data_IF_607975167588
#
_entry.id   IF_607975167588
#
_cell.length_a   1.000
_cell.length_b   1.000
_cell.length_c   1.000
_cell.angle_alpha   90.00
_cell.angle_beta   90.00
_cell.angle_gamma   90.00
#
_symmetry.space_group_name_H-M   'P 1'
#
loop_
_entity.id
_entity.type
_entity.pdbx_description
1 polymer ?
#
# COMPACT_ATOMS: atom_id res chain seq x y z
N UNK A 1 -4.89 -37.07 -31.09
CA UNK A 1 -4.60 -37.04 -29.71
C UNK A 1 -4.94 -36.51 -28.81
N UNK A 2 -6.54 -36.71 -28.25
CA UNK A 2 -7.43 -35.72 -27.69
C UNK A 2 -7.17 -35.24 -26.16
N UNK A 3 -7.13 -34.02 -25.77
CA UNK A 3 -6.83 -33.81 -24.38
C UNK A 3 -8.19 -33.45 -23.82
N UNK A 4 -8.68 -33.99 -23.01
CA UNK A 4 -10.18 -33.79 -22.51
C UNK A 4 -9.79 -32.57 -21.49
N UNK A 5 -10.46 -31.58 -22.28
CA UNK A 5 -10.38 -30.45 -20.83
C UNK A 5 -11.90 -30.58 -19.79
N UNK A 6 -10.96 -30.94 -18.60
CA UNK A 6 -11.56 -31.27 -17.23
C UNK A 6 -12.40 -29.79 -16.83
N UNK A 7 -13.70 -29.87 -16.61
CA UNK A 7 -14.36 -28.63 -16.35
C UNK A 7 -14.82 -29.24 -14.59
N UNK A 8 -13.41 -28.69 -14.17
CA UNK A 8 -13.84 -28.77 -12.46
C UNK A 8 -14.58 -27.84 -11.91
N UNK A 9 -15.92 -27.89 -12.19
CA UNK A 9 -17.00 -27.62 -11.37
C UNK A 9 -17.11 -28.01 -10.26
N UNK A 10 -16.53 -27.06 -9.34
CA UNK A 10 -16.42 -26.87 -7.85
C UNK A 10 -18.12 -27.18 -7.69
N UNK A 11 -18.79 -28.26 -6.81
CA UNK A 11 -19.12 -28.48 -6.39
C UNK A 11 -19.53 -28.32 -4.88
N UNK A 12 -18.92 -27.63 -4.63
CA UNK A 12 -19.28 -26.95 -3.25
C UNK A 12 -21.22 -26.07 -2.83
N UNK A 13 -22.21 -26.85 -3.24
CA UNK A 13 -23.22 -26.49 -2.78
C UNK A 13 -22.81 -27.19 -0.89
N UNK A 14 -22.27 -25.64 -0.21
CA UNK A 14 -21.79 -25.29 1.23
C UNK A 14 -23.39 -24.98 1.23
N UNK A 15 -24.28 -25.63 2.12
CA UNK A 15 -25.54 -25.30 3.06
C UNK A 15 -24.52 -23.76 3.50
N UNK A 16 -24.90 -22.68 2.96
CA UNK A 16 -25.01 -21.40 3.58
C UNK A 16 -26.57 -21.75 4.16
N UNK A 17 -26.07 -21.63 5.63
CA UNK A 17 -26.99 -20.98 6.68
C UNK A 17 -27.85 -19.88 6.34
N UNK A 18 -28.51 -19.41 5.33
CA UNK A 18 -28.77 -18.13 5.12
C UNK A 18 -29.38 -17.07 6.43
N UNK A 19 -28.57 -16.55 6.53
CA UNK A 19 -28.66 -15.73 7.77
C UNK A 19 -29.93 -15.19 7.58
N UNK A 20 -30.89 -14.90 8.55
CA UNK A 20 -32.17 -14.35 8.27
C UNK A 20 -31.56 -12.73 8.93
N UNK A 21 -32.81 -12.27 7.88
CA UNK A 21 -32.40 -10.70 8.42
C UNK A 21 -32.32 -9.83 10.27
N UNK A 22 -33.03 -10.58 10.53
CA UNK A 22 -32.79 -10.28 12.31
C UNK A 22 -31.77 -10.23 12.60
N UNK A 23 -30.97 -11.38 12.01
CA UNK A 23 -29.78 -11.97 12.62
C UNK A 23 -28.71 -11.34 12.40
N UNK A 24 -28.85 -10.54 11.23
CA UNK A 24 -27.94 -9.57 10.68
C UNK A 24 -27.69 -8.50 11.62
N UNK A 25 -29.30 -8.15 11.92
CA UNK A 25 -29.11 -7.12 12.70
C UNK A 25 -29.03 -6.84 13.76
N UNK A 26 -28.97 -8.18 14.49
CA UNK A 26 -28.42 -8.48 15.91
C UNK A 26 -27.01 -8.48 15.44
N UNK A 27 -26.10 -8.90 15.01
CA UNK A 27 -24.66 -8.93 14.59
C UNK A 27 -24.33 -7.18 14.62
N UNK A 28 -24.76 -6.65 13.37
CA UNK A 28 -24.52 -5.43 13.10
C UNK A 28 -24.67 -4.37 14.43
N UNK A 29 -25.94 -4.53 15.22
CA UNK A 29 -25.90 -3.65 16.93
C UNK A 29 -24.49 -4.68 17.65
N UNK A 30 -24.41 -5.73 17.75
CA UNK A 30 -23.46 -6.01 18.66
C UNK A 30 -21.67 -5.53 17.94
N UNK A 31 -21.61 -5.49 17.20
CA UNK A 31 -20.06 -4.74 16.31
C UNK A 31 -20.78 -3.38 16.20
N UNK A 32 -21.67 -2.94 16.33
CA UNK A 32 -21.36 -0.90 16.12
C UNK A 32 -21.56 -0.83 17.44
N UNK A 33 -22.10 -1.75 18.32
CA UNK A 33 -21.89 -1.41 20.32
C UNK A 33 -20.51 -1.80 20.59
N UNK A 34 -19.70 -2.79 20.09
CA UNK A 34 -18.63 -3.29 20.48
C UNK A 34 -17.73 -2.43 19.60
N UNK A 35 -17.78 -1.54 18.70
CA UNK A 35 -16.56 -1.17 17.92
C UNK A 35 -15.84 -2.06 17.54
N UNK A 36 -15.61 -3.57 17.34
CA UNK A 36 -14.89 -4.37 17.13
C UNK A 36 -15.66 -5.10 16.15
N UNK A 37 -14.88 -5.94 15.19
CA UNK A 37 -15.27 -6.92 14.11
C UNK A 37 -14.22 -8.12 14.36
N UNK A 38 -15.16 -8.99 14.31
CA UNK A 38 -14.22 -10.52 14.84
C UNK A 38 -15.76 -11.85 14.90
N UNK A 39 -14.88 -12.80 14.14
CA UNK A 39 -15.66 -14.11 13.91
C UNK A 39 -15.82 -14.69 15.43
N UNK A 40 -14.83 -14.49 16.35
CA UNK A 40 -15.09 -14.85 17.72
C UNK A 40 -16.79 -13.65 18.08
N UNK A 41 -16.64 -12.29 17.94
CA UNK A 41 -17.81 -11.53 18.80
C UNK A 41 -18.98 -12.43 17.52
N UNK A 42 -18.73 -12.45 16.38
CA UNK A 42 -20.32 -12.80 15.86
C UNK A 42 -20.61 -14.06 16.61
N UNK A 43 -19.59 -14.92 16.34
CA UNK A 43 -19.87 -16.71 17.10
C UNK A 43 -20.90 -16.27 18.36
N UNK A 44 -20.31 -15.87 19.20
CA UNK A 44 -20.48 -15.88 20.71
C UNK A 44 -21.97 -14.98 20.65
N UNK A 45 -22.09 -13.94 19.71
CA UNK A 45 -23.72 -12.93 19.48
C UNK A 45 -24.56 -14.27 19.15
N UNK A 46 -24.64 -14.88 18.22
CA UNK A 46 -25.42 -15.64 17.16
C UNK A 46 -25.18 -17.42 17.99
N UNK A 47 -24.26 -17.75 18.24
CA UNK A 47 -23.71 -19.08 19.00
C UNK A 47 -23.47 -20.10 17.55
N UNK A 48 -22.51 -19.16 16.33
CA UNK A 48 -22.49 -19.63 15.39
C UNK A 48 -21.41 -20.76 15.36
N UNK A 49 -20.99 -21.93 14.23
CA UNK A 49 -20.09 -22.11 14.02
C UNK A 49 -18.74 -20.95 13.45
N UNK A 50 -17.69 -21.09 13.58
CA UNK A 50 -16.32 -20.17 13.08
C UNK A 50 -16.80 -20.53 11.87
N UNK A 51 -16.98 -21.16 10.82
CA UNK A 51 -17.23 -20.95 9.01
C UNK A 51 -18.65 -20.40 9.09
N UNK A 52 -19.69 -20.54 9.86
CA UNK A 52 -20.81 -19.85 9.44
C UNK A 52 -20.39 -18.49 10.13
N UNK A 53 -19.86 -17.95 11.30
CA UNK A 53 -19.69 -16.69 11.93
C UNK A 53 -18.92 -16.08 10.53
N UNK A 54 -17.83 -16.43 9.94
CA UNK A 54 -17.11 -16.15 8.55
C UNK A 54 -18.46 -15.67 7.16
N UNK A 55 -18.78 -16.88 6.95
CA UNK A 55 -20.19 -16.43 6.21
C UNK A 55 -20.72 -14.83 6.80
N UNK A 56 -21.33 -15.40 7.45
CA UNK A 56 -22.27 -13.65 8.38
C UNK A 56 -21.16 -12.33 7.85
N UNK A 57 -20.27 -12.46 8.21
CA UNK A 57 -19.23 -11.32 8.34
C UNK A 57 -18.93 -10.75 6.52
N UNK A 58 -19.02 -11.86 5.55
CA UNK A 58 -19.01 -11.74 4.22
C UNK A 58 -20.15 -11.18 3.64
N UNK A 59 -21.12 -11.35 4.12
CA UNK A 59 -22.71 -10.78 3.95
C UNK A 59 -22.58 -9.21 4.63
N UNK A 60 -22.55 -9.12 5.82
CA UNK A 60 -22.34 -7.77 6.14
C UNK A 60 -21.19 -7.12 5.48
N UNK A 61 -20.21 -7.49 4.91
CA UNK A 61 -19.26 -6.75 4.32
C UNK A 61 -19.99 -6.53 3.22
N UNK A 62 -20.52 -7.28 1.93
CA UNK A 62 -21.57 -6.86 0.72
C UNK A 62 -22.66 -5.51 0.75
N UNK A 63 -22.78 -6.02 2.17
CA UNK A 63 -24.01 -4.72 3.05
C UNK A 63 -23.29 -3.41 2.74
N UNK A 64 -22.06 -3.40 3.35
CA UNK A 64 -20.78 -2.24 3.53
C UNK A 64 -20.65 -1.86 4.68
N UNK A 65 -21.38 -2.81 5.77
CA UNK A 65 -21.29 -2.30 7.18
C UNK A 65 -19.71 -3.01 7.76
N UNK A 66 -19.48 -3.78 7.30
CA UNK A 66 -17.50 -4.07 7.68
C UNK A 66 -16.94 -3.89 6.44
N UNK A 67 -15.67 -3.86 6.78
CA UNK A 67 -14.38 -3.46 5.42
C UNK A 67 -14.44 -4.84 4.74
N UNK A 68 -13.77 -5.04 3.45
CA UNK A 68 -12.86 -6.28 3.33
C UNK A 68 -11.85 -6.48 4.75
N UNK A 69 -11.33 -8.15 4.33
CA UNK A 69 -10.03 -8.78 5.16
C UNK A 69 -9.27 -7.01 4.65
N UNK A 70 -8.04 -6.64 5.45
CA UNK A 70 -6.71 -6.51 5.25
C UNK A 70 -6.28 -6.89 6.14
N UNK A 71 -4.77 -7.52 5.46
CA UNK A 71 -4.07 -7.97 6.77
C UNK A 71 -4.78 -8.84 7.57
N UNK A 72 -5.99 -9.77 7.57
CA UNK A 72 -6.31 -10.48 8.62
C UNK A 72 -7.41 -9.81 9.16
N UNK A 73 -7.64 -8.46 9.37
CA UNK A 73 -8.93 -7.95 10.33
C UNK A 73 -9.95 -7.00 9.20
N UNK A 74 -10.85 -7.26 9.61
CA UNK A 74 -12.10 -6.44 9.27
C UNK A 74 -12.24 -5.38 10.35
N UNK A 75 -12.95 -4.25 9.86
CA UNK A 75 -13.61 -3.12 10.47
C UNK A 75 -14.87 -2.53 9.97
N UNK A 76 -15.25 -2.27 10.91
CA UNK A 76 -16.77 -1.24 10.72
C UNK A 76 -16.28 -0.54 9.27
N UNK A 77 -17.45 -0.02 8.52
CA UNK A 77 -17.38 1.24 7.67
C UNK A 77 -17.59 2.14 8.52
N UNK A 78 -16.43 3.63 8.06
CA UNK A 78 -16.44 4.58 8.60
C UNK A 78 -17.62 5.29 9.27
N UNK A 79 -18.90 5.24 8.26
CA UNK A 79 -20.24 6.14 9.16
C UNK A 79 -20.27 5.45 10.43
N UNK A 80 -20.05 4.06 10.44
CA UNK A 80 -20.38 3.22 11.69
C UNK A 80 -19.74 3.50 13.05
N UNK A 81 -18.55 4.03 12.75
CA UNK A 81 -17.27 4.25 13.77
C UNK A 81 -17.68 5.46 15.07
N UNK A 82 -17.51 5.20 15.86
CA UNK A 82 -17.70 5.70 17.57
C UNK A 82 -16.73 6.43 17.80
N UNK A 83 -16.65 8.07 18.40
CA UNK A 83 -15.41 8.49 19.13
C UNK A 83 -14.12 8.91 18.82
N UNK A 84 -13.46 7.96 19.54
CA UNK A 84 -12.10 7.75 19.68
C UNK A 84 -11.50 6.63 18.13
N UNK A 85 -12.04 5.77 17.82
CA UNK A 85 -12.24 4.60 17.58
C UNK A 85 -11.25 5.03 16.12
N UNK A 86 -11.71 5.69 15.00
CA UNK A 86 -10.92 6.29 13.91
C UNK A 86 -9.43 6.45 13.94
N UNK A 87 -9.12 7.10 15.13
CA UNK A 87 -7.44 7.20 16.20
C UNK A 87 -7.10 6.30 16.41
N UNK A 88 -7.74 5.51 17.21
CA UNK A 88 -6.86 3.98 17.55
C UNK A 88 -6.67 3.62 16.46
N UNK A 89 -7.83 2.61 15.55
CA UNK A 89 -7.59 2.25 14.48
C UNK A 89 -6.00 2.92 13.54
N UNK A 90 -6.35 4.09 13.09
CA UNK A 90 -5.73 4.56 12.50
C UNK A 90 -3.63 4.47 13.30
N UNK A 91 -3.80 4.48 14.38
CA UNK A 91 -2.59 4.44 15.06
C UNK A 91 -2.20 2.98 15.40
N UNK A 92 -2.73 2.17 15.69
CA UNK A 92 -2.30 0.49 15.63
C UNK A 92 -2.31 0.26 13.51
N UNK A 93 -2.72 0.79 12.81
CA UNK A 93 -2.44 0.58 11.46
C UNK A 93 -0.73 1.28 11.44
N UNK A 94 -0.99 2.45 11.81
CA UNK A 94 0.17 3.39 11.83
C UNK A 94 2.24 2.26 12.61
N UNK A 95 1.39 1.73 13.18
CA UNK A 95 2.62 0.92 14.42
C UNK A 95 2.89 -0.22 13.57
N UNK A 96 1.72 -0.85 12.70
CA UNK A 96 1.85 -2.26 12.13
C UNK A 96 2.65 -2.14 10.64
N UNK A 97 2.66 -0.81 10.25
CA UNK A 97 3.16 -0.67 9.31
C UNK A 97 4.54 0.02 9.25
N UNK A 98 4.86 0.84 10.01
CA UNK A 98 5.91 1.37 11.04
C UNK A 98 7.51 0.12 10.94
N UNK A 99 6.43 -0.63 11.42
CA UNK A 99 7.47 -1.67 12.16
C UNK A 99 7.73 -3.02 10.99
N UNK A 100 6.70 -3.33 10.06
CA UNK A 100 6.53 -4.14 8.87
C UNK A 100 7.54 -3.26 8.31
N UNK A 101 7.46 -2.37 7.55
CA UNK A 101 8.72 -0.78 6.69
C UNK A 101 9.76 -1.52 7.32
N UNK A 102 10.27 -1.46 7.78
CA UNK A 102 11.68 -1.85 8.58
C UNK A 102 11.92 -2.89 9.36
N UNK A 103 11.14 -4.12 9.34
CA UNK A 103 11.21 -5.34 9.32
C UNK A 103 11.56 -6.08 7.92
N UNK A 104 11.63 -5.49 6.81
CA UNK A 104 11.72 -5.46 5.46
C UNK A 104 12.86 -4.91 5.18
N UNK A 105 13.11 -3.89 5.58
CA UNK A 105 14.41 -3.12 5.50
C UNK A 105 15.95 -3.72 6.17
N UNK A 106 15.29 -4.27 7.39
CA UNK A 106 16.40 -5.58 8.11
C UNK A 106 16.56 -6.96 7.11
N UNK A 107 15.43 -7.35 6.41
CA UNK A 107 15.49 -8.15 5.59
C UNK A 107 16.36 -8.00 4.88
N UNK A 108 16.60 -6.86 3.78
CA UNK A 108 17.18 -6.55 2.69
C UNK A 108 18.86 -5.84 3.19
N UNK A 109 18.89 -5.63 4.43
CA UNK A 109 20.42 -4.79 4.86
C UNK A 109 20.20 -3.76 4.48
N UNK A 110 19.26 -2.91 4.31
CA UNK A 110 19.17 -1.59 3.96
C UNK A 110 18.61 -0.64 5.33
N UNK A 111 18.58 0.50 5.23
CA UNK A 111 18.20 1.87 6.24
C UNK A 111 17.24 2.16 6.49
N UNK A 112 16.92 1.89 5.00
CA UNK A 112 15.15 2.34 4.67
C UNK A 112 15.00 4.01 4.71
N UNK A 113 14.42 4.64 4.17
CA UNK A 113 14.32 6.25 3.16
C UNK A 113 12.69 6.70 4.74
N UNK A 114 13.81 7.28 5.44
CA UNK A 114 12.70 7.41 6.35
C UNK A 114 11.71 8.44 6.03
N UNK A 115 11.69 9.37 5.00
CA UNK A 115 10.63 9.83 4.25
C UNK A 115 8.97 9.40 4.31
N UNK A 116 9.88 8.03 3.55
CA UNK A 116 8.52 7.11 3.44
C UNK A 116 7.52 6.88 4.87
N UNK A 117 8.62 6.76 6.03
CA UNK A 117 7.81 6.46 7.05
C UNK A 117 7.23 7.50 7.89
N UNK A 118 7.54 8.75 7.47
CA UNK A 118 6.34 10.21 7.97
C UNK A 118 5.24 9.56 7.61
N UNK A 119 4.67 9.15 6.59
CA UNK A 119 3.58 8.61 6.15
C UNK A 119 2.37 7.54 6.87
N UNK A 120 2.89 6.43 7.36
CA UNK A 120 2.77 5.85 8.46
C UNK A 120 2.66 5.68 10.01
N UNK A 121 3.52 6.87 10.13
CA UNK A 121 4.40 7.47 11.42
C UNK A 121 3.18 7.45 12.35
N UNK A 122 2.85 6.34 13.65
CA UNK A 122 2.33 6.72 14.87
C UNK A 122 1.66 7.64 15.41
N UNK A 123 3.00 8.92 15.33
CA UNK A 123 2.40 10.22 15.53
C UNK A 123 3.45 11.11 14.96
N UNK A 124 2.84 12.21 14.84
CA UNK A 124 3.53 13.00 14.11
C UNK A 124 4.55 13.58 15.06
N UNK A 125 4.95 13.66 16.23
CA UNK A 125 5.53 13.84 17.22
C UNK A 125 7.18 12.83 17.54
N UNK A 126 6.92 11.98 16.86
CA UNK A 126 7.94 10.73 16.53
C UNK A 126 8.47 11.14 15.56
N UNK A 127 9.41 11.40 15.13
CA UNK A 127 10.64 11.64 13.78
C UNK A 127 11.01 10.35 13.62
N UNK A 128 11.36 10.24 12.17
CA UNK A 128 11.44 9.39 11.13
C UNK A 128 12.93 8.93 11.63
N UNK A 129 13.46 9.36 12.21
CA UNK A 129 14.73 8.93 12.25
C UNK A 129 14.94 8.12 13.90
N UNK A 130 13.94 8.94 14.70
CA UNK A 130 13.98 7.86 15.92
C UNK A 130 13.01 6.71 15.87
N UNK A 131 12.37 6.34 15.12
CA UNK A 131 11.96 5.11 14.32
C UNK A 131 12.47 4.58 14.36
N UNK A 132 13.34 4.64 13.21
CA UNK A 132 14.41 3.84 12.66
C UNK A 132 15.23 3.62 13.67
N UNK A 133 15.69 3.94 14.70
CA UNK A 133 16.92 4.33 16.13
C UNK A 133 15.76 2.92 16.59
N UNK A 134 14.69 2.94 16.94
CA UNK A 134 13.88 2.36 17.93
C UNK A 134 13.68 0.54 17.11
N UNK A 135 13.00 1.00 15.74
CA UNK A 135 12.92 -0.40 15.38
C UNK A 135 13.54 -1.26 14.52
N UNK A 136 14.79 -0.63 13.48
CA UNK A 136 15.41 -1.16 13.05
C UNK A 136 16.34 -1.37 14.08
N UNK A 137 17.15 -0.17 14.21
CA UNK A 137 18.52 -0.81 15.36
C UNK A 137 18.07 -1.22 16.68
N UNK A 138 17.60 -1.00 17.25
CA UNK A 138 17.14 -1.58 18.45
C UNK A 138 16.72 -3.12 18.02
N UNK A 139 15.45 -2.84 17.85
CA UNK A 139 14.35 -3.57 17.80
C UNK A 139 15.07 -5.21 17.18
N UNK A 140 15.44 -5.02 15.85
CA UNK A 140 15.86 -5.98 14.92
C UNK A 140 16.90 -6.33 14.67
N UNK A 141 18.17 -5.27 14.62
CA UNK A 141 19.32 -5.79 14.84
C UNK A 141 19.90 -5.64 15.69
N UNK A 142 20.09 -5.09 16.88
CA UNK A 142 20.61 -5.70 18.33
C UNK A 142 19.59 -6.54 19.21
N UNK A 143 18.37 -6.57 18.80
CA UNK A 143 17.24 -7.54 19.92
C UNK A 143 16.92 -8.64 19.11
N UNK A 144 17.10 -8.82 17.83
CA UNK A 144 16.76 -9.71 16.94
C UNK A 144 14.91 -10.40 17.01
N UNK A 145 14.05 -9.11 17.55
CA UNK A 145 12.84 -9.47 17.84
C UNK A 145 12.00 -9.61 16.78
N UNK A 146 10.90 -10.72 16.69
CA UNK A 146 10.04 -10.75 15.86
C UNK A 146 9.21 -9.61 15.83
N UNK A 147 7.88 -9.84 14.66
CA UNK A 147 7.39 -8.51 14.05
C UNK A 147 6.17 -7.94 15.05
N UNK A 148 5.70 -9.21 15.58
CA UNK A 148 4.73 -8.17 16.74
C UNK A 148 5.45 -8.28 18.31
N UNK A 149 6.71 -8.48 18.64
CA UNK A 149 7.51 -8.04 19.76
C UNK A 149 8.08 -6.20 19.70
N UNK A 150 8.50 -6.49 18.28
CA UNK A 150 8.97 -4.86 17.54
C UNK A 150 7.95 -3.82 17.54
N UNK A 151 6.27 -4.55 17.37
CA UNK A 151 5.39 -3.83 17.37
C UNK A 151 4.59 -3.16 18.87
N UNK A 152 4.44 -4.65 19.90
CA UNK A 152 4.32 -3.83 21.05
C UNK A 152 5.49 -2.78 21.83
N UNK A 153 6.57 -3.16 21.61
CA UNK A 153 7.83 -2.02 21.80
C UNK A 153 7.27 -0.84 21.22
N UNK A 154 7.08 -0.42 20.07
CA UNK A 154 6.45 0.18 19.53
C UNK A 154 5.03 0.80 19.81
N UNK A 155 4.20 0.68 20.46
CA UNK A 155 2.59 0.84 20.96
C UNK A 155 3.42 1.54 22.38
N UNK A 156 3.84 0.73 23.38
CA UNK A 156 4.67 1.13 24.86
C UNK A 156 5.28 2.18 24.79
N UNK A 157 6.44 2.50 23.76
CA UNK A 157 6.99 3.90 23.46
C UNK A 157 6.46 4.97 23.51
N UNK A 158 5.03 4.41 22.52
CA UNK A 158 4.19 5.45 22.22
C UNK A 158 3.36 5.74 24.08
N UNK A 159 2.74 5.16 24.45
CA UNK A 159 2.38 5.24 25.72
C UNK A 159 3.07 5.52 26.25
N UNK A 160 4.25 5.28 27.07
CA UNK A 160 5.06 6.25 27.68
C UNK A 160 5.35 7.73 27.55
N UNK A 161 5.03 8.11 26.08
CA UNK A 161 5.84 9.23 25.82
C UNK A 161 4.21 10.24 25.89
N UNK A 162 3.08 9.95 26.17
CA UNK A 162 1.70 10.21 26.14
C UNK A 162 1.06 10.77 24.87
N UNK A 163 1.77 9.52 23.71
CA UNK A 163 1.74 9.73 22.06
C UNK A 163 0.46 8.86 21.49
N UNK A 164 0.47 7.83 22.22
CA UNK A 164 -0.31 6.91 21.70
C UNK A 164 -2.25 7.21 22.09
N UNK A 165 -3.51 7.31 21.37
CA UNK A 165 -5.12 7.13 21.95
C UNK A 165 -4.69 6.10 22.72
N UNK A 166 -6.05 6.15 23.47
CA UNK A 166 -6.56 5.25 24.80
C UNK A 166 -6.49 3.85 23.99
N UNK A 167 -5.65 3.34 23.73
CA UNK A 167 -5.30 1.83 22.99
C UNK A 167 -5.94 0.77 23.98
N UNK A 168 -7.08 -0.06 23.76
CA UNK A 168 -7.42 -1.12 24.69
C UNK A 168 -6.49 -2.47 24.08
N UNK A 169 -7.20 -3.39 24.86
CA UNK A 169 -6.51 -5.03 24.54
C UNK A 169 -7.07 -5.14 23.24
N UNK A 170 -8.02 -4.91 23.00
CA UNK A 170 -8.92 -5.42 21.84
C UNK A 170 -7.59 -4.65 20.47
N UNK A 171 -7.02 -3.56 20.72
CA UNK A 171 -6.60 -2.78 19.57
C UNK A 171 -5.17 -3.67 19.87
N UNK A 172 -4.80 -4.18 20.75
CA UNK A 172 -3.77 -5.24 20.79
C UNK A 172 -4.05 -6.29 19.86
N UNK A 173 -4.68 -7.05 20.03
CA UNK A 173 -5.10 -7.88 20.01
C UNK A 173 -5.68 -7.97 18.38
N UNK A 174 -5.87 -6.62 17.80
CA UNK A 174 -5.74 -6.45 15.75
C UNK A 174 -4.20 -6.84 15.61
N UNK A 175 -3.79 -5.81 16.49
CA UNK A 175 -1.91 -5.60 16.16
C UNK A 175 -1.58 -7.34 15.87
N UNK A 176 -1.91 -8.39 17.11
CA UNK A 176 -1.51 -9.57 16.59
C UNK A 176 -1.79 -10.42 15.54
N UNK A 177 -3.10 -10.06 15.37
CA UNK A 177 -3.55 -10.63 14.28
C UNK A 177 -2.94 -10.19 12.63
N UNK A 178 -2.45 -8.27 12.82
CA UNK A 178 -1.79 -8.23 11.31
C UNK A 178 -0.25 -8.68 11.49
N UNK A 179 0.07 -8.67 12.24
CA UNK A 179 1.05 -9.24 12.72
C UNK A 179 2.14 -10.71 12.35
N UNK A 180 0.81 -11.40 12.99
CA UNK A 180 0.48 -13.03 12.87
C UNK A 180 0.61 -13.72 11.25
N UNK A 181 -0.56 -12.77 10.28
CA UNK A 181 -1.02 -12.86 9.06
C UNK A 181 0.41 -12.70 7.86
N UNK A 182 1.42 -11.11 8.62
CA UNK A 182 2.65 -10.95 7.88
C UNK A 182 3.91 -11.84 8.36
N UNK A 183 3.82 -12.54 9.28
CA UNK A 183 5.22 -13.52 10.10
C UNK A 183 6.00 -13.49 8.92
N UNK A 184 7.08 -13.72 8.92
CA UNK A 184 7.97 -14.48 7.95
C UNK A 184 9.32 -15.27 8.53
N UNK A 185 9.82 -16.03 8.51
CA UNK A 185 11.04 -15.95 8.75
C UNK A 185 11.96 -15.20 8.92
N UNK A 186 12.42 -14.93 10.15
CA UNK A 186 13.64 -14.15 10.69
C UNK A 186 15.27 -14.03 9.67
N UNK A 187 14.75 -13.68 8.59
CA UNK A 187 16.13 -13.96 7.46
C UNK A 187 16.36 -12.78 6.79
N UNK A 188 17.78 -12.65 5.85
CA UNK A 188 18.08 -11.56 5.49
C UNK A 188 17.53 -11.94 4.12
N UNK A 189 17.52 -11.43 2.88
CA UNK A 189 17.32 -11.48 1.78
C UNK A 189 18.55 -10.71 0.45
N UNK A 190 18.85 -11.82 -0.26
CA UNK A 190 19.83 -10.74 -0.98
C UNK A 190 19.52 -10.94 -2.15
N UNK A 191 18.59 -11.58 -2.97
CA UNK A 191 18.35 -11.99 -4.13
C UNK A 191 17.22 -11.01 -4.38
N UNK A 192 18.06 -10.34 -5.68
CA UNK A 192 17.44 -8.91 -6.28
C UNK A 192 16.19 -9.08 -6.93
N UNK A 193 16.00 -10.20 -7.88
CA UNK A 193 14.57 -10.29 -8.02
C UNK A 193 13.65 -10.17 -7.31
N UNK A 194 13.62 -11.22 -6.08
CA UNK A 194 12.65 -10.79 -4.75
C UNK A 194 12.76 -9.27 -4.02
N UNK A 195 14.17 -8.92 -3.66
CA UNK A 195 14.21 -7.50 -3.26
C UNK A 195 13.15 -6.60 -3.66
N UNK A 196 13.36 -6.53 -5.69
CA UNK A 196 12.49 -5.53 -6.67
C UNK A 196 10.97 -6.35 -5.97
N UNK A 197 10.89 -7.43 -6.41
CA UNK A 197 8.79 -7.42 -5.94
C UNK A 197 8.59 -6.95 -4.32
N UNK A 198 9.49 -7.40 -3.52
CA UNK A 198 9.18 -6.81 -1.96
C UNK A 198 9.12 -5.19 -2.26
N UNK A 199 9.91 -4.30 -2.97
CA UNK A 199 10.15 -2.90 -2.75
C UNK A 199 8.69 -2.45 -4.09
N UNK A 200 8.38 -3.33 -5.27
CA UNK A 200 6.92 -2.60 -5.88
C UNK A 200 5.74 -3.11 -4.92
N UNK A 201 5.84 -3.99 -3.75
CA UNK A 201 4.75 -4.65 -2.94
C UNK A 201 4.56 -3.67 -2.01
N UNK A 202 5.59 -3.39 -1.62
CA UNK A 202 5.72 -1.85 -0.54
C UNK A 202 4.92 -0.45 -0.89
N UNK A 203 5.37 -0.60 -2.45
CA UNK A 203 4.91 0.92 -3.48
C UNK A 203 3.78 0.59 -3.65
N UNK A 204 3.03 -0.53 -3.66
CA UNK A 204 1.55 -0.84 -3.76
C UNK A 204 0.71 -0.64 -2.83
N UNK A 205 1.13 -1.09 -1.70
CA UNK A 205 0.98 -1.11 0.23
C UNK A 205 0.81 0.20 0.48
N UNK A 206 1.83 1.20 -0.27
CA UNK A 206 1.58 2.75 0.83
C UNK A 206 0.78 3.04 -0.53
N UNK A 207 0.69 3.22 -1.58
CA UNK A 207 -0.36 3.48 -2.46
C UNK A 207 -1.79 3.62 -2.09
N UNK A 208 -1.93 2.52 -1.56
CA UNK A 208 -3.38 1.41 -1.14
C UNK A 208 -3.67 2.53 0.17
N UNK A 209 -2.71 2.98 1.01
CA UNK A 209 -2.83 3.42 2.81
C UNK A 209 -3.27 4.88 2.13
N UNK A 210 -2.22 5.56 1.37
CA UNK A 210 -2.25 7.35 1.14
C UNK A 210 -3.39 7.42 0.36
N UNK A 211 -3.81 6.46 -0.67
CA UNK A 211 -4.43 7.21 -1.98
C UNK A 211 -4.03 8.33 -2.68
N UNK A 212 -4.71 9.52 -3.13
CA UNK A 212 -4.73 10.45 -3.63
C UNK A 212 -3.47 11.33 -2.61
N UNK A 213 -3.36 11.20 -1.88
CA UNK A 213 -2.27 11.70 -0.97
C UNK A 213 -0.90 11.49 -0.77
N UNK A 214 -0.68 10.32 -1.29
CA UNK A 214 0.47 9.88 -1.51
C UNK A 214 1.68 10.49 -2.63
N UNK A 215 2.94 10.51 -2.00
CA UNK A 215 4.08 11.55 -2.45
C UNK A 215 4.22 10.26 -4.08
N UNK A 216 4.27 11.35 -5.21
CA UNK A 216 5.00 11.33 -6.07
C UNK A 216 6.30 10.71 -5.72
N UNK A 217 7.08 11.24 -5.02
CA UNK A 217 8.11 10.56 -4.63
C UNK A 217 8.39 9.02 -4.30
N UNK A 218 7.40 8.55 -3.68
CA UNK A 218 7.90 7.17 -3.50
C UNK A 218 8.14 6.25 -4.29
N UNK A 219 7.63 6.51 -5.52
CA UNK A 219 8.51 5.86 -7.12
C UNK A 219 9.82 5.45 -6.45
N UNK A 220 10.95 6.31 -6.17
CA UNK A 220 12.27 6.62 -5.86
C UNK A 220 12.66 6.71 -4.69
N UNK A 221 11.64 6.42 -3.72
CA UNK A 221 11.86 5.81 -2.30
C UNK A 221 12.28 4.66 -1.87
N UNK A 222 11.20 4.08 -3.04
CA UNK A 222 11.01 2.40 -2.55
C UNK A 222 11.81 1.67 -3.63
N UNK A 223 11.96 2.16 -5.18
CA UNK A 223 12.29 1.41 -5.90
C UNK A 223 14.61 1.74 -6.27
N UNK A 224 14.58 2.52 -5.54
CA UNK A 224 16.34 3.17 -5.40
C UNK A 224 16.55 1.72 -4.35
N UNK A 225 18.03 1.22 -5.01
CA UNK A 225 19.06 0.35 -5.17
C UNK A 225 18.57 -0.84 -6.05
N UNK A 226 17.68 -1.18 -6.17
CA UNK A 226 16.34 -2.26 -6.25
C UNK A 226 15.82 -2.35 -7.93
N UNK A 227 15.83 -1.21 -8.24
CA UNK A 227 15.33 -0.90 -9.95
C UNK A 227 16.62 -0.16 -10.32
N UNK A 228 17.19 -0.76 -11.66
CA UNK A 228 17.66 0.20 -12.44
C UNK A 228 16.97 1.10 -13.62
N UNK A 229 16.32 2.29 -13.47
CA UNK A 229 15.24 2.78 -14.20
C UNK A 229 16.24 3.10 -15.59
N UNK A 230 15.35 2.82 -16.34
CA UNK A 230 16.33 3.44 -17.83
C UNK A 230 15.88 5.02 -18.34
N UNK A 231 17.59 5.17 -18.43
CA UNK A 231 17.51 6.43 -18.54
C UNK A 231 18.02 7.04 -20.46
N UNK A 232 17.56 8.07 -20.69
CA UNK A 232 18.08 8.74 -21.61
C UNK A 232 18.60 10.04 -21.94
N UNK A 233 19.30 10.57 -22.81
CA UNK A 233 19.48 12.07 -23.07
C UNK A 233 18.95 12.53 -23.64
N UNK A 234 18.77 13.98 -23.81
CA UNK A 234 18.19 14.80 -24.94
C UNK A 234 19.74 15.05 -25.48
N UNK A 235 19.25 15.87 -26.79
CA UNK A 235 20.43 16.17 -27.84
C UNK A 235 20.73 17.47 -27.96
N UNK A 236 20.06 18.32 -27.20
CA UNK A 236 20.15 19.58 -26.60
C UNK A 236 20.99 20.16 -25.56
N UNK A 237 21.43 18.51 -24.87
CA UNK A 237 22.27 18.90 -23.57
C UNK A 237 21.50 18.57 -22.67
N UNK A 238 22.26 18.45 -21.20
CA UNK A 238 21.86 17.62 -19.94
C UNK A 238 21.52 18.91 -19.12
N UNK A 239 20.54 18.91 -18.50
CA UNK A 239 20.32 19.18 -17.12
C UNK A 239 19.22 19.16 -15.80
N UNK A 240 17.95 18.25 -16.42
CA UNK A 240 17.16 18.11 -15.48
C UNK A 240 16.56 16.71 -15.74
N UNK A 241 16.60 15.69 -14.92
CA UNK A 241 15.86 14.21 -14.75
C UNK A 241 14.83 14.25 -15.28
N UNK A 242 13.85 13.97 -16.35
CA UNK A 242 12.25 13.83 -16.69
C UNK A 242 12.11 13.04 -16.87
N UNK A 243 10.76 12.29 -16.15
CA UNK A 243 10.38 11.26 -16.29
C UNK A 243 9.38 11.04 -17.33
N UNK A 244 9.55 10.04 -18.45
CA UNK A 244 8.96 10.13 -19.75
C UNK A 244 7.26 10.10 -19.48
N UNK A 245 6.94 9.78 -18.36
CA UNK A 245 5.86 9.27 -18.19
C UNK A 245 5.72 10.45 -16.58
N UNK A 246 4.33 11.52 -16.92
CA UNK A 246 4.82 12.19 -15.42
C UNK A 246 4.10 11.11 -14.15
N UNK A 247 5.08 10.92 -13.12
CA UNK A 247 5.15 10.68 -11.99
C UNK A 247 3.31 11.06 -11.05
N UNK A 248 3.24 12.08 -11.54
CA UNK A 248 0.99 12.06 -11.00
C UNK A 248 0.31 11.14 -11.94
N UNK A 249 0.98 10.76 -13.11
CA UNK A 249 0.06 10.06 -13.94
C UNK A 249 0.02 8.76 -13.39
N UNK A 250 1.42 7.97 -13.89
CA UNK A 250 1.84 6.64 -12.81
C UNK A 250 0.79 6.51 -11.78
N UNK A 251 0.87 7.45 -10.48
CA UNK A 251 0.21 7.61 -9.33
C UNK A 251 -1.27 7.29 -9.70
N UNK A 252 -1.98 8.48 -10.08
CA UNK A 252 -3.44 8.05 -10.79
C UNK A 252 -3.84 6.93 -11.36
N UNK A 253 -2.85 6.42 -12.31
CA UNK A 253 -3.16 5.18 -12.92
C UNK A 253 -3.04 3.85 -12.06
N UNK A 254 -1.62 4.31 -11.02
CA UNK A 254 -2.08 2.94 -10.11
C UNK A 254 -3.20 3.14 -9.17
N UNK A 255 -3.80 3.88 -8.83
CA UNK A 255 -4.96 3.76 -7.75
C UNK A 255 -6.13 3.61 -8.71
N UNK A 256 -6.45 4.35 -9.82
CA UNK A 256 -7.40 3.63 -10.34
C UNK A 256 -7.25 2.15 -10.91
N UNK A 257 -6.07 1.48 -11.28
CA UNK A 257 -6.17 0.20 -11.54
C UNK A 257 -6.06 -0.76 -9.89
N UNK A 258 -5.95 -0.53 -9.08
CA UNK A 258 -6.02 -1.17 -7.78
C UNK A 258 -7.89 -0.85 -7.46
N UNK A 259 -8.28 0.28 -7.64
CA UNK A 259 -10.14 0.75 -7.80
C UNK A 259 -10.97 -0.29 -8.55
N UNK A 260 -10.01 -0.98 -9.83
CA UNK A 260 -10.94 -2.09 -10.91
C UNK A 260 -10.22 -3.13 -10.46
N UNK A 261 -9.56 -3.44 -9.28
CA UNK A 261 -8.99 -4.98 -9.06
C UNK A 261 -8.37 -5.49 -9.84
N UNK A 262 -7.29 -4.71 -10.74
CA UNK A 262 -6.22 -5.36 -11.48
C UNK A 262 -5.01 -5.69 -10.76
N UNK A 263 -4.52 -6.70 -10.67
CA UNK A 263 -3.00 -7.31 -9.88
C UNK A 263 -2.32 -6.71 -9.86
N UNK A 264 -1.88 -6.94 -8.68
CA UNK A 264 -0.10 -5.98 -8.56
C UNK A 264 0.82 -6.45 -9.36
N UNK A 265 0.66 -7.77 -9.68
CA UNK A 265 1.78 -8.38 -10.90
C UNK A 265 1.25 -7.24 -12.34
N UNK A 266 0.40 -7.09 -12.78
CA UNK A 266 -0.43 -6.05 -13.71
C UNK A 266 0.59 -4.59 -13.46
N UNK A 267 -0.34 -3.86 -12.14
CA UNK A 267 0.43 -2.64 -12.03
C UNK A 267 1.99 -2.59 -12.26
N UNK A 268 2.66 -3.37 -11.51
CA UNK A 268 4.27 -3.15 -11.27
C UNK A 268 4.75 -3.02 -12.72
N UNK A 269 4.34 -4.36 -13.36
CA UNK A 269 4.89 -3.90 -14.98
C UNK A 269 4.28 -2.56 -15.63
N UNK A 270 3.18 -2.02 -15.82
CA UNK A 270 2.73 -1.07 -15.59
C UNK A 270 4.00 0.29 -15.25
N UNK A 271 4.34 0.01 -13.91
CA UNK A 271 5.38 0.88 -13.06
C UNK A 271 6.38 0.81 -13.64
N UNK A 272 7.06 -0.40 -14.00
CA UNK A 272 8.51 -0.34 -14.39
C UNK A 272 8.58 0.15 -15.65
N UNK A 273 7.46 -0.13 -16.86
CA UNK A 273 7.56 0.60 -18.29
C UNK A 273 7.45 2.21 -18.12
N UNK A 274 6.64 2.35 -16.78
CA UNK A 274 6.08 4.39 -17.28
C UNK A 274 7.51 4.96 -16.40
N UNK A 275 8.66 4.24 -15.21
CA UNK A 275 9.57 5.10 -14.32
C UNK A 275 10.77 5.45 -15.53
N UNK A 276 10.56 5.35 -16.99
CA UNK A 276 11.96 5.89 -17.71
C UNK A 276 11.93 6.75 -17.63
N UNK A 277 13.27 7.81 -17.25
CA UNK A 277 14.24 9.18 -17.25
C UNK A 277 14.78 9.37 -18.55
N UNK A 278 14.44 11.07 -19.02
CA UNK A 278 15.37 11.59 -19.62
C UNK A 278 15.91 12.56 -19.31
N UNK A 279 16.84 13.02 -19.54
CA UNK A 279 17.68 14.09 -19.33
C UNK A 279 17.48 15.03 -20.33
N UNK A 280 16.96 16.17 -20.00
CA UNK A 280 16.45 17.53 -20.60
C UNK A 280 17.26 18.51 -20.18
N UNK A 281 16.95 19.71 -21.41
CA UNK A 281 17.06 21.06 -20.73
C UNK A 281 16.02 21.64 -19.89
N UNK A 282 16.53 22.78 -19.26
CA UNK A 282 15.31 23.65 -18.52
C UNK A 282 14.58 24.30 -19.33
N UNK A 283 14.96 24.81 -20.33
CA UNK A 283 13.96 25.49 -21.81
C UNK A 283 12.91 24.23 -22.24
N UNK A 284 13.17 23.03 -22.55
CA UNK A 284 12.37 21.62 -22.84
C UNK A 284 11.63 21.30 -21.80
N UNK A 285 12.27 21.04 -20.41
CA UNK A 285 10.70 21.34 -19.14
C UNK A 285 10.24 22.32 -19.37
N UNK A 286 10.52 23.39 -19.23
CA UNK A 286 9.18 24.91 -19.17
C UNK A 286 8.49 24.56 -20.56
N UNK A 287 8.88 23.90 -21.54
CA UNK A 287 8.04 23.47 -22.95
C UNK A 287 6.88 22.68 -22.64
N UNK A 288 7.33 21.60 -21.73
CA UNK A 288 6.68 20.53 -21.33
C UNK A 288 5.41 21.06 -20.00
N UNK A 289 6.04 21.51 -19.37
CA UNK A 289 5.21 22.04 -18.05
C UNK A 289 4.37 23.16 -18.13
N UNK A 290 5.02 23.69 -18.77
CA UNK A 290 4.15 25.17 -18.67
C UNK A 290 3.14 25.53 -19.64
N UNK A 291 2.12 25.85 -18.82
CA UNK A 291 0.29 25.79 -19.57
C UNK A 291 0.40 26.89 -21.00
N UNK A 292 -0.35 26.29 -21.96
CA UNK A 292 -0.85 26.83 -22.91
C UNK A 292 -0.79 28.50 -22.99
N UNK A 293 -1.60 28.84 -21.96
CA UNK A 293 -1.67 30.56 -22.29
C UNK A 293 -0.02 30.71 -21.56
N UNK A 294 0.93 29.99 -21.41
CA UNK A 294 1.92 30.62 -21.02
C UNK A 294 3.21 30.31 -21.95
N UNK A 295 2.76 29.87 -23.12
CA UNK A 295 3.48 29.15 -24.27
C UNK A 295 4.24 27.95 -24.19
N UNK A 296 3.50 26.58 -23.10
CA UNK A 296 3.97 25.07 -22.95
C UNK A 296 2.67 24.26 -23.47
N UNK A 297 2.69 23.17 -23.15
CA UNK A 297 2.03 22.23 -23.42
C UNK A 297 1.41 22.05 -22.81
N UNK A 298 1.07 22.24 -21.30
CA UNK A 298 0.76 22.04 -20.20
C UNK A 298 0.34 20.44 -19.38
N UNK A 299 1.47 19.76 -19.89
CA UNK A 299 1.71 18.33 -19.63
C UNK A 299 2.85 18.02 -18.95
N UNK A 300 2.25 18.56 -17.46
CA UNK A 300 3.12 18.23 -16.41
C UNK A 300 3.01 16.81 -15.71
N UNK A 301 1.74 16.94 -15.53
CA UNK A 301 0.67 15.66 -15.06
C UNK A 301 0.23 14.77 -15.84
N UNK A 302 -0.09 14.85 -16.97
CA UNK A 302 -0.87 14.13 -17.82
C UNK A 302 -0.38 14.09 -19.59
N UNK A 303 -0.30 12.66 -19.70
CA UNK A 303 -0.25 12.50 -21.12
C UNK A 303 -0.86 13.22 -21.87
N UNK A 304 -0.45 13.30 -23.30
CA UNK A 304 -0.87 14.42 -24.28
C UNK A 304 -2.24 13.02 -25.12
N UNK A 305 -3.49 13.58 -25.30
CA UNK A 305 -4.31 12.68 -26.53
C UNK A 305 -3.82 12.20 -27.44
N UNK A 306 -4.15 11.14 -28.19
CA UNK A 306 -4.78 10.58 -27.93
C UNK A 306 -4.21 8.64 -27.06
N UNK A 307 -3.54 9.35 -26.07
CA UNK A 307 -2.31 8.27 -25.46
C UNK A 307 -3.18 7.53 -24.64
N UNK A 308 -2.95 6.28 -24.53
CA UNK A 308 -3.57 4.97 -23.76
C UNK A 308 -2.34 4.51 -22.72
N UNK A 309 -2.87 4.24 -21.52
CA UNK A 309 -1.66 3.21 -20.81
C UNK A 309 -1.13 2.14 -21.20
N UNK A 310 -1.86 0.95 -22.24
CA UNK A 310 -1.71 0.06 -22.58
C UNK A 310 -0.88 -0.32 -23.55
N UNK A 311 -1.08 1.11 -24.30
CA UNK A 311 -0.21 0.20 -26.17
C UNK A 311 0.95 1.94 -26.27
N UNK A 312 0.00 2.77 -26.06
CA UNK A 312 0.93 4.47 -25.94
C UNK A 312 2.16 4.48 -25.75
N UNK A 313 2.81 4.68 -26.45
CA UNK A 313 4.63 5.31 -26.65
C UNK A 313 4.70 5.95 -25.30
N UNK A 314 5.14 5.56 -24.60
CA UNK A 314 5.79 6.26 -22.88
C UNK A 314 6.95 7.42 -23.29
N UNK A 315 6.99 7.55 -24.60
CA UNK A 315 7.59 8.76 -25.52
C UNK A 315 6.90 9.95 -25.69
N UNK A 316 5.58 10.03 -26.19
CA UNK A 316 4.64 10.53 -26.87
C UNK A 316 4.49 12.15 -26.21
N UNK A 317 4.93 12.78 -24.62
CA UNK A 317 4.88 13.54 -24.15
C UNK A 317 6.43 14.52 -24.77
N UNK A 318 7.19 13.69 -24.89
CA UNK A 318 8.51 14.17 -25.50
C UNK A 318 8.69 14.62 -26.68
N UNK A 319 7.73 13.57 -27.92
CA UNK A 319 7.54 13.99 -28.96
C UNK A 319 6.77 15.06 -29.42
N UNK A 320 5.55 14.58 -28.44
CA UNK A 320 4.30 16.74 -28.63
C UNK A 320 5.42 17.58 -28.92
N UNK A 321 6.29 17.41 -27.70
CA UNK A 321 7.33 19.03 -27.67
C UNK A 321 8.73 18.96 -28.61
N UNK A 322 8.73 18.14 -29.83
CA UNK A 322 9.69 18.10 -30.42
C UNK A 322 11.43 18.10 -29.47
N UNK A 323 11.33 17.33 -28.43
CA UNK A 323 12.55 16.90 -28.46
C UNK A 323 12.92 15.62 -28.61
N UNK A 324 14.18 15.81 -29.07
CA UNK A 324 15.54 14.74 -29.77
C UNK A 324 15.60 14.09 -28.42
N UNK A 325 16.10 12.78 -28.50
CA UNK A 325 17.08 11.80 -27.10
C UNK A 325 17.52 10.70 -27.90
N UNK A 326 18.24 10.40 -27.06
CA UNK A 326 18.88 8.82 -27.39
C UNK A 326 19.01 8.11 -26.17
N UNK A 327 18.66 6.92 -25.99
CA UNK A 327 18.56 6.28 -24.87
C UNK A 327 20.22 5.68 -24.71
N UNK A 328 20.20 5.47 -23.47
CA UNK A 328 21.52 5.39 -22.70
C UNK A 328 21.41 3.86 -21.97
N UNK A 329 22.21 2.78 -22.57
CA UNK A 329 22.23 1.51 -22.11
C UNK A 329 22.46 1.11 -20.19
#
# INVERSE_FOLDING_TARGET
MLLVAGTYRNTYELNMTTLTQDQIDIVKEALVSKQWVTTGLVQRTLKLSHTAAEAALDVLQHEGIVTPHQDGVRRLAVDLQKGDTPARIAFIRNVFESVRYFYEMWEEDNNGDTRVIELPRPSKKIGGLQLRQLVLEECFRARGMGLLEASVTLVECCKDRGLAPAVGDDDLSELVVMCNTNQRPFAAVHDMPVRRARALDRLMRYLMLRGTDADTRSFDYFLNGVHKVPMGQGRDGSGHHEHVVPLHYIKKHCLAALSTGRTSEQINADILRFLTIVRITKAQRGRLDLSVASGGLGLQTEMPEPWCPVDGDIFARLHRAEIEFDMVD
#
